data_IF_897720914779
#
_entry.id   IF_897720914779
#
_cell.length_a   1.000
_cell.length_b   1.000
_cell.length_c   1.000
_cell.angle_alpha   90.00
_cell.angle_beta   90.00
_cell.angle_gamma   90.00
#
_symmetry.space_group_name_H-M   'P 1'
#
loop_
_entity.id
_entity.type
_entity.pdbx_description
1 polymer ?
#
# COMPACT_ATOMS: atom_id res chain seq x y z
N UNK A 1 9.14 -3.49 -23.05
CA UNK A 1 10.27 -3.65 -22.22
C UNK A 1 11.52 -4.53 -23.17
N UNK A 2 12.82 -3.57 -23.00
CA UNK A 2 13.99 -4.35 -22.89
C UNK A 2 14.54 -5.49 -23.06
N UNK A 3 14.60 -6.57 -23.90
CA UNK A 3 15.10 -7.93 -24.13
C UNK A 3 16.79 -7.81 -23.79
N UNK A 4 17.75 -9.53 -23.77
CA UNK A 4 18.40 -8.75 -23.44
C UNK A 4 19.52 -10.14 -23.68
N UNK A 5 20.45 -10.26 -24.36
CA UNK A 5 20.94 -11.80 -24.92
C UNK A 5 22.63 -11.57 -24.58
N UNK A 6 22.97 -12.68 -24.74
CA UNK A 6 24.65 -13.22 -24.34
C UNK A 6 24.63 -14.10 -23.46
N UNK A 7 25.95 -15.02 -22.67
CA UNK A 7 25.90 -15.99 -21.49
C UNK A 7 25.44 -15.55 -20.50
N UNK A 8 26.24 -14.31 -20.02
CA UNK A 8 25.65 -13.54 -19.24
C UNK A 8 24.23 -12.43 -19.01
N UNK A 9 23.79 -12.45 -20.21
CA UNK A 9 22.81 -11.46 -20.58
C UNK A 9 23.32 -9.96 -20.72
N UNK A 10 24.35 -9.77 -21.09
CA UNK A 10 25.18 -8.38 -21.45
C UNK A 10 24.30 -7.77 -22.25
N UNK A 11 23.76 -7.53 -23.20
CA UNK A 11 24.07 -6.95 -24.66
C UNK A 11 21.85 -6.98 -24.46
N UNK A 12 21.98 -5.41 -24.81
CA UNK A 12 20.60 -4.94 -24.48
C UNK A 12 20.58 -5.01 -26.05
N UNK A 13 19.10 -5.69 -26.40
CA UNK A 13 18.76 -5.28 -27.59
C UNK A 13 17.91 -4.16 -27.78
N UNK A 14 18.18 -3.12 -28.30
CA UNK A 14 17.43 -1.97 -28.85
C UNK A 14 15.97 -2.47 -29.53
N UNK A 15 15.08 -1.71 -28.79
CA UNK A 15 13.67 -2.03 -29.47
C UNK A 15 13.31 -0.81 -29.83
N UNK A 16 13.00 -0.62 -31.09
CA UNK A 16 12.43 0.61 -31.84
C UNK A 16 11.30 1.05 -31.14
N UNK A 17 11.52 2.52 -30.91
CA UNK A 17 10.46 3.18 -30.15
C UNK A 17 9.75 3.88 -31.11
N UNK A 18 8.10 4.09 -31.14
CA UNK A 18 7.30 5.25 -32.35
C UNK A 18 7.66 6.05 -31.77
N UNK A 19 7.80 7.18 -32.38
CA UNK A 19 7.60 8.85 -32.04
C UNK A 19 6.44 9.22 -31.20
N UNK A 20 7.03 10.10 -30.28
CA UNK A 20 5.99 10.27 -28.49
C UNK A 20 5.73 9.06 -27.55
N UNK A 21 6.71 7.67 -28.32
CA UNK A 21 6.79 6.77 -26.73
C UNK A 21 7.81 7.19 -25.58
N UNK A 22 7.17 7.11 -24.64
CA UNK A 22 8.48 6.73 -23.79
C UNK A 22 8.97 5.29 -23.38
N UNK A 23 10.18 5.18 -23.30
CA UNK A 23 10.57 3.62 -22.71
C UNK A 23 10.00 3.28 -21.56
N UNK A 24 9.59 2.40 -20.91
CA UNK A 24 8.97 1.86 -20.12
C UNK A 24 10.27 0.79 -19.16
N UNK A 25 10.60 1.12 -18.03
CA UNK A 25 11.23 0.60 -16.99
C UNK A 25 11.12 -0.03 -16.31
N UNK A 26 10.83 -1.33 -15.92
CA UNK A 26 10.31 -2.20 -14.91
C UNK A 26 11.32 -1.74 -12.95
N UNK A 27 10.66 -1.46 -12.47
CA UNK A 27 10.72 -0.68 -10.86
C UNK A 27 10.56 -1.84 -10.12
N UNK A 28 11.09 -2.75 -9.39
CA UNK A 28 10.66 -3.19 -8.00
C UNK A 28 11.33 -2.58 -6.94
N UNK A 29 9.90 -2.35 -5.72
CA UNK A 29 10.72 -1.89 -5.16
C UNK A 29 10.11 -2.59 -3.23
N UNK A 30 10.61 -2.91 -2.46
CA UNK A 30 10.10 -4.32 -1.71
C UNK A 30 10.84 -4.05 -0.24
N UNK A 31 10.38 -4.21 1.04
CA UNK A 31 11.26 -4.38 2.00
C UNK A 31 11.48 -5.59 2.19
N UNK A 32 12.92 -5.56 2.89
CA UNK A 32 13.45 -7.01 4.04
C UNK A 32 14.43 -6.78 4.48
N UNK A 33 13.98 -7.57 6.08
CA UNK A 33 14.34 -7.67 7.43
C UNK A 33 15.57 -8.95 7.45
N UNK A 34 16.42 -8.06 8.18
CA UNK A 34 18.17 -9.31 7.77
C UNK A 34 17.66 -9.03 9.65
N UNK A 35 17.88 -10.85 10.11
CA UNK A 35 18.11 -10.89 11.42
C UNK A 35 19.79 -10.98 11.90
N UNK A 36 19.93 -10.63 12.93
CA UNK A 36 21.42 -11.08 13.50
C UNK A 36 21.33 -12.35 13.91
N UNK A 37 20.12 -12.94 14.32
CA UNK A 37 20.38 -14.37 15.05
C UNK A 37 19.31 -15.20 14.07
N UNK A 38 19.44 -14.76 12.41
CA UNK A 38 18.68 -15.74 11.11
C UNK A 38 19.32 -17.20 11.11
N UNK A 39 18.79 -17.69 11.04
CA UNK A 39 18.87 -19.53 10.73
C UNK A 39 19.66 -20.29 12.22
N UNK A 40 19.68 -19.92 12.97
CA UNK A 40 19.49 -20.83 15.11
C UNK A 40 18.40 -21.48 14.50
N UNK A 41 18.50 -22.92 14.03
CA UNK A 41 17.74 -23.52 13.89
C UNK A 41 17.60 -25.11 14.59
N UNK A 42 19.03 -24.96 15.99
CA UNK A 42 18.72 -25.96 16.55
C UNK A 42 18.18 -25.44 18.28
N UNK A 43 17.44 -26.28 18.69
CA UNK A 43 16.51 -26.17 20.30
C UNK A 43 16.98 -27.53 20.59
N UNK A 44 17.11 -27.26 22.32
CA UNK A 44 16.86 -28.64 22.75
C UNK A 44 15.53 -28.57 23.56
N UNK A 45 14.90 -29.49 23.39
CA UNK A 45 13.62 -29.68 23.60
C UNK A 45 13.76 -31.04 24.68
N UNK A 46 12.74 -31.43 25.64
CA UNK A 46 12.20 -32.28 26.48
C UNK A 46 11.99 -33.42 25.96
N UNK A 47 11.37 -34.41 26.30
CA UNK A 47 11.20 -35.56 25.44
C UNK A 47 9.24 -35.02 25.86
N UNK A 48 8.96 -35.02 24.76
CA UNK A 48 6.89 -34.63 24.96
C UNK A 48 6.69 -33.29 24.97
N UNK A 49 7.71 -32.36 25.09
CA UNK A 49 7.86 -30.89 24.44
C UNK A 49 7.29 -30.85 23.11
N UNK A 50 6.60 -29.85 22.78
CA UNK A 50 5.71 -29.02 21.29
C UNK A 50 6.42 -27.43 21.23
N UNK A 51 7.30 -27.15 20.71
CA UNK A 51 7.48 -25.46 21.00
C UNK A 51 7.01 -25.33 19.57
N UNK A 52 6.05 -24.23 19.61
CA UNK A 52 5.65 -23.69 17.97
C UNK A 52 6.51 -22.80 18.03
N UNK A 53 7.57 -21.91 17.18
CA UNK A 53 8.37 -20.94 16.97
C UNK A 53 7.12 -19.85 16.49
N UNK A 54 7.78 -18.83 17.50
CA UNK A 54 6.82 -17.42 16.71
C UNK A 54 7.78 -17.05 15.09
N UNK A 55 6.49 -16.65 13.96
CA UNK A 55 7.29 -16.20 12.68
C UNK A 55 7.96 -15.59 12.94
N UNK A 56 8.57 -14.30 14.11
CA UNK A 56 8.98 -13.42 13.55
C UNK A 56 10.35 -13.70 14.92
N UNK A 57 11.49 -13.14 14.52
CA UNK A 57 12.55 -12.89 15.64
C UNK A 57 12.79 -11.75 16.73
N UNK A 58 11.69 -11.06 16.61
CA UNK A 58 11.67 -9.69 17.65
C UNK A 58 11.01 -8.72 17.25
N UNK A 59 11.19 -7.20 17.32
CA UNK A 59 10.37 -6.34 17.39
C UNK A 59 10.99 -5.55 15.82
N UNK A 60 10.42 -5.48 14.78
CA UNK A 60 10.92 -5.02 13.41
C UNK A 60 9.81 -3.92 12.79
N UNK A 61 9.79 -2.92 12.76
CA UNK A 61 8.61 -1.80 12.71
C UNK A 61 9.25 -1.22 11.54
N UNK A 62 8.59 -1.10 9.92
CA UNK A 62 8.37 -0.04 9.17
C UNK A 62 7.22 0.16 8.84
N UNK A 63 6.84 1.39 9.14
CA UNK A 63 5.84 1.86 8.71
C UNK A 63 5.34 2.27 7.09
N UNK A 64 4.14 2.66 6.84
CA UNK A 64 4.10 2.91 5.24
C UNK A 64 4.43 4.81 5.14
N UNK A 65 4.61 5.63 6.52
CA UNK A 65 5.31 6.69 6.36
C UNK A 65 7.27 6.58 5.58
N UNK A 66 7.38 5.93 6.28
CA UNK A 66 9.01 4.98 6.44
C UNK A 66 9.24 5.07 4.82
N UNK A 67 7.83 4.18 3.93
CA UNK A 67 8.03 3.96 2.74
C UNK A 67 8.35 5.04 1.40
N UNK A 68 7.27 6.13 2.56
CA UNK A 68 7.03 7.32 1.52
C UNK A 68 7.91 8.04 1.36
N UNK A 69 8.52 8.13 2.22
CA UNK A 69 9.84 8.95 2.35
C UNK A 69 10.78 8.35 1.85
N UNK A 70 11.26 7.12 1.56
CA UNK A 70 12.13 6.52 1.07
C UNK A 70 11.66 6.40 -0.71
N UNK A 71 10.76 6.37 -1.07
CA UNK A 71 10.27 6.63 -2.59
C UNK A 71 10.43 7.71 -2.78
N UNK A 72 9.99 8.74 -2.38
CA UNK A 72 9.51 10.22 -2.56
C UNK A 72 11.45 10.59 -2.61
N UNK A 73 12.28 10.61 -1.75
CA UNK A 73 13.91 11.52 -1.21
C UNK A 73 14.53 10.39 -1.96
N UNK A 74 14.35 9.40 -2.37
CA UNK A 74 15.48 8.32 -3.09
C UNK A 74 15.03 7.39 -4.34
N UNK A 75 14.15 6.75 -3.91
CA UNK A 75 13.91 6.08 -5.36
C UNK A 75 13.41 5.76 -6.53
N UNK A 76 12.43 7.28 -6.58
CA UNK A 76 12.46 8.04 -7.73
C UNK A 76 13.20 8.98 -8.42
N UNK A 77 13.67 9.89 -7.23
CA UNK A 77 15.20 10.64 -7.89
C UNK A 77 16.27 9.73 -8.26
N UNK A 78 16.06 8.47 -7.98
CA UNK A 78 17.25 7.49 -8.16
C UNK A 78 17.23 7.26 -9.66
N UNK A 79 15.97 6.53 -9.70
CA UNK A 79 15.40 5.95 -11.18
C UNK A 79 15.94 7.30 -11.94
N UNK A 80 15.13 8.75 -11.82
CA UNK A 80 14.96 9.57 -12.90
C UNK A 80 16.49 9.90 -13.00
N UNK A 81 17.38 9.92 -12.59
CA UNK A 81 18.64 10.03 -12.31
C UNK A 81 19.54 9.15 -13.67
N UNK A 82 18.75 7.75 -13.27
CA UNK A 82 19.50 6.25 -13.89
C UNK A 82 18.73 5.89 -15.15
N UNK A 83 17.40 6.37 -15.73
CA UNK A 83 16.81 6.65 -16.73
C UNK A 83 16.21 7.70 -17.01
N UNK A 84 16.79 8.77 -17.62
CA UNK A 84 16.32 10.18 -18.39
C UNK A 84 15.38 9.83 -19.25
N UNK A 85 14.12 10.52 -19.77
CA UNK A 85 13.17 10.24 -20.65
C UNK A 85 12.64 8.80 -20.49
N UNK A 86 12.71 8.07 -19.82
CA UNK A 86 12.15 6.83 -19.13
C UNK A 86 10.61 7.35 -18.01
N UNK A 87 10.00 6.00 -18.67
CA UNK A 87 8.26 6.22 -17.32
C UNK A 87 8.80 4.95 -16.63
N UNK A 88 8.98 5.11 -15.21
CA UNK A 88 9.35 3.68 -14.34
C UNK A 88 8.06 2.90 -14.40
N UNK A 89 7.96 1.73 -14.31
CA UNK A 89 6.53 0.97 -13.61
C UNK A 89 6.97 0.38 -12.37
N UNK A 90 6.44 1.16 -11.23
CA UNK A 90 6.74 0.88 -9.34
C UNK A 90 5.81 -0.26 -9.64
N UNK A 91 6.25 -1.47 -9.54
CA UNK A 91 5.17 -2.65 -9.31
C UNK A 91 6.00 -3.18 -7.60
N UNK A 92 5.05 -3.24 -6.81
CA UNK A 92 5.14 -3.49 -5.12
C UNK A 92 4.66 -4.83 -4.72
N UNK A 93 4.38 -5.27 -3.95
CA UNK A 93 3.46 -6.98 -3.16
C UNK A 93 2.70 -6.04 -3.11
N UNK A 94 1.70 -6.79 -2.35
CA UNK A 94 -0.39 -6.66 -1.91
C UNK A 94 0.21 -6.57 -0.25
N UNK A 95 1.37 -5.95 0.13
CA UNK A 95 1.40 -5.85 1.89
C UNK A 95 0.35 -4.82 2.02
N UNK A 96 0.06 -5.03 3.04
CA UNK A 96 -0.81 -3.61 4.27
C UNK A 96 -0.58 -2.39 3.78
N UNK A 97 1.13 -2.44 4.03
CA UNK A 97 1.80 -0.91 3.62
C UNK A 97 1.59 -0.25 2.61
N UNK A 98 1.69 -1.47 1.47
CA UNK A 98 1.53 -0.62 0.04
C UNK A 98 0.06 -0.53 -0.24
N UNK A 99 -0.95 -0.99 0.40
CA UNK A 99 -2.12 -0.50 0.66
C UNK A 99 -2.42 0.59 1.34
N UNK A 100 -1.89 0.68 2.13
CA UNK A 100 -2.13 2.03 3.08
C UNK A 100 -2.44 3.00 2.03
N UNK A 101 -3.82 4.05 2.83
CA UNK A 101 -3.87 4.88 2.38
C UNK A 101 -3.41 6.49 3.21
N UNK A 102 -3.46 7.51 2.45
CA UNK A 102 -3.08 8.85 3.13
C UNK A 102 -4.18 9.12 4.32
N UNK A 103 -3.87 9.71 5.24
CA UNK A 103 -4.51 10.27 6.53
C UNK A 103 -5.98 10.32 6.45
N UNK A 104 -6.33 11.69 5.05
CA UNK A 104 -7.26 12.17 5.06
C UNK A 104 -7.75 11.15 3.75
N UNK A 105 -7.76 10.18 3.32
CA UNK A 105 -8.21 9.71 2.51
C UNK A 105 -9.96 9.07 2.45
N UNK A 106 -10.42 8.61 1.57
CA UNK A 106 -12.28 8.34 1.76
C UNK A 106 -12.44 7.23 1.57
N UNK A 107 -12.39 6.45 3.05
CA UNK A 107 -12.39 5.91 3.45
C UNK A 107 -13.98 5.17 3.97
N UNK A 108 -14.85 4.17 3.46
CA UNK A 108 -15.79 4.43 4.57
C UNK A 108 -16.07 3.69 5.10
N UNK A 109 -15.51 2.80 5.68
CA UNK A 109 -15.20 2.23 6.99
C UNK A 109 -14.65 3.03 8.17
N UNK A 110 -14.08 4.04 7.80
CA UNK A 110 -13.47 5.15 9.11
C UNK A 110 -14.69 6.10 9.30
N UNK A 111 -15.55 6.22 8.40
CA UNK A 111 -16.42 7.25 8.56
C UNK A 111 -18.19 6.54 9.64
N UNK A 112 -18.92 7.82 10.21
CA UNK A 112 -19.87 7.11 11.13
C UNK A 112 -21.06 7.18 10.70
N UNK A 113 -22.22 6.65 11.03
CA UNK A 113 -23.43 7.10 10.21
C UNK A 113 -23.90 8.34 10.27
N UNK A 114 -24.07 8.60 11.81
CA UNK A 114 -24.73 10.10 12.44
C UNK A 114 -23.34 11.57 12.42
N UNK A 115 -24.18 12.34 12.40
CA UNK A 115 -22.97 13.53 12.55
C UNK A 115 -22.19 13.35 13.81
N UNK A 116 -21.19 13.43 13.65
CA UNK A 116 -20.17 14.06 14.88
C UNK A 116 -19.42 15.00 15.16
N UNK A 117 -19.18 15.21 16.40
CA UNK A 117 -18.03 16.50 16.76
C UNK A 117 -16.27 16.05 16.47
N UNK A 118 -15.99 16.64 15.90
CA UNK A 118 -14.48 16.17 15.52
C UNK A 118 -13.65 17.51 15.94
N UNK A 119 -12.33 16.69 17.31
CA UNK A 119 -11.79 17.61 18.04
C UNK A 119 -10.25 17.96 16.84
N UNK A 120 -9.34 18.49 17.30
CA UNK A 120 -8.01 18.69 16.53
C UNK A 120 -7.08 17.65 16.58
N UNK A 121 -7.24 16.41 17.51
CA UNK A 121 -6.66 15.34 17.73
C UNK A 121 -7.52 14.26 16.91
N UNK A 122 -8.58 14.55 16.73
CA UNK A 122 -9.34 13.36 16.07
C UNK A 122 -8.20 12.63 14.77
N UNK A 123 -8.16 11.14 14.51
CA UNK A 123 -8.10 10.95 13.25
C UNK A 123 -9.00 11.09 12.09
N UNK A 124 -10.27 11.92 12.66
CA UNK A 124 -11.61 12.03 11.59
C UNK A 124 -11.32 13.24 10.46
N UNK A 125 -10.35 12.98 9.30
CA UNK A 125 -10.19 13.96 8.87
C UNK A 125 -9.85 12.94 7.11
N UNK A 126 -10.91 14.09 6.29
CA UNK A 126 -11.17 13.51 4.95
C UNK A 126 -11.17 14.78 3.99
N UNK A 127 -10.03 14.39 2.87
CA UNK A 127 -10.68 15.19 2.00
C UNK A 127 -11.75 15.70 1.67
N UNK A 128 -12.58 16.99 0.89
CA UNK A 128 -13.43 17.13 0.21
C UNK A 128 -13.22 16.19 -0.96
N UNK A 129 -14.36 16.00 -1.53
CA UNK A 129 -14.18 15.40 -3.26
C UNK A 129 -15.75 16.10 -3.90
N UNK A 130 -15.42 15.52 -4.99
CA UNK A 130 -16.86 15.49 -6.16
C UNK A 130 -17.88 14.58 -6.94
N UNK A 131 -18.60 14.57 -6.87
CA UNK A 131 -19.09 13.36 -6.82
C UNK A 131 -20.52 14.07 -8.32
N UNK A 132 -20.38 12.47 -9.09
CA UNK A 132 -21.81 12.91 -10.28
C UNK A 132 -22.87 12.55 -9.62
N UNK A 133 -23.69 13.51 -9.99
CA UNK A 133 -25.30 13.38 -10.20
C UNK A 133 -25.90 13.97 -11.14
N UNK A 134 -26.93 13.25 -11.51
CA UNK A 134 -27.42 13.95 -12.64
C UNK A 134 -27.31 14.73 -14.07
N UNK A 135 -25.75 14.04 -14.28
CA UNK A 135 -24.71 14.55 -15.25
C UNK A 135 -24.40 16.21 -14.71
N UNK A 136 -24.23 16.51 -13.25
CA UNK A 136 -23.65 17.15 -13.34
C UNK A 136 -22.60 17.30 -11.75
N UNK A 137 -21.42 17.89 -11.85
CA UNK A 137 -20.17 17.38 -11.07
C UNK A 137 -20.85 18.62 -9.56
N UNK A 138 -21.26 17.87 -8.20
CA UNK A 138 -21.28 18.51 -7.41
C UNK A 138 -20.62 18.30 -6.17
N UNK A 139 -19.65 19.49 -5.57
CA UNK A 139 -18.49 19.45 -4.32
C UNK A 139 -19.47 18.89 -3.05
N UNK A 140 -18.68 18.03 -2.36
CA UNK A 140 -18.91 17.26 -1.52
C UNK A 140 -18.06 17.45 -0.08
N UNK A 141 -18.36 18.56 0.40
CA UNK A 141 -17.71 18.64 1.64
C UNK A 141 -18.23 17.76 2.82
N UNK A 142 -17.19 16.93 3.47
CA UNK A 142 -17.49 16.37 4.87
C UNK A 142 -17.67 16.92 6.12
N UNK A 143 -17.62 18.22 6.41
CA UNK A 143 -17.71 18.76 7.51
C UNK A 143 -18.58 20.10 7.57
N UNK A 144 -18.82 20.62 8.46
CA UNK A 144 -19.65 21.61 8.66
C UNK A 144 -19.36 22.33 10.07
N UNK A 145 -19.77 23.85 10.18
CA UNK A 145 -19.85 24.30 11.59
C UNK A 145 -20.43 24.40 11.71
N UNK A 146 -20.62 24.25 13.54
CA UNK A 146 -21.84 24.22 14.53
C UNK A 146 -21.53 25.14 15.79
N UNK A 147 -22.18 25.70 15.97
CA UNK A 147 -22.34 26.94 17.51
C UNK A 147 -22.95 26.10 18.63
N UNK A 148 -22.16 25.60 19.81
CA UNK A 148 -22.70 25.74 20.89
C UNK A 148 -22.59 26.05 21.89
N UNK A 149 -23.35 26.26 22.85
CA UNK A 149 -23.46 26.94 24.32
C UNK A 149 -22.27 26.35 25.07
N UNK A 150 -21.03 27.81 25.00
CA UNK A 150 -20.45 27.25 26.20
C UNK A 150 -20.51 26.84 27.65
N UNK A 151 -20.01 27.00 28.41
CA UNK A 151 -19.84 26.48 29.96
C UNK A 151 -20.25 28.00 30.37
N UNK A 152 -21.53 28.06 31.19
CA UNK A 152 -22.03 29.10 31.97
C UNK A 152 -20.87 30.69 31.93
N UNK A 153 -21.38 31.43 31.22
CA UNK A 153 -20.73 32.45 31.26
C UNK A 153 -19.45 32.82 29.87
N UNK A 154 -19.28 31.42 29.15
CA UNK A 154 -18.21 31.51 27.83
C UNK A 154 -19.44 31.30 26.63
N UNK A 155 -19.12 32.68 25.93
CA UNK A 155 -19.94 32.72 24.55
C UNK A 155 -20.67 31.37 23.78
N UNK A 156 -20.71 31.25 22.54
CA UNK A 156 -20.90 30.27 21.83
C UNK A 156 -19.18 29.96 21.34
N UNK A 157 -19.50 28.66 20.95
CA UNK A 157 -18.38 27.45 20.85
C UNK A 157 -18.50 27.26 19.61
N UNK A 158 -17.40 27.98 18.68
CA UNK A 158 -17.29 27.56 17.31
C UNK A 158 -16.62 25.80 17.33
N UNK A 159 -17.47 24.97 16.50
CA UNK A 159 -16.94 22.96 16.32
C UNK A 159 -16.96 22.99 14.56
N UNK A 160 -16.02 22.37 14.62
CA UNK A 160 -15.95 21.56 13.72
C UNK A 160 -16.91 20.69 13.36
N UNK A 161 -18.13 19.75 12.54
CA UNK A 161 -18.80 18.55 12.92
C UNK A 161 -18.33 17.81 11.57
N UNK A 162 -18.47 16.56 11.65
CA UNK A 162 -18.62 15.53 10.64
C UNK A 162 -20.15 15.77 9.82
N UNK A 163 -20.48 15.61 8.63
CA UNK A 163 -21.73 15.21 8.31
C UNK A 163 -22.67 14.27 8.62
N UNK A 164 -22.09 13.17 8.63
CA UNK A 164 -22.52 11.81 8.93
C UNK A 164 -22.85 11.02 7.48
N UNK A 165 -22.68 9.75 7.37
CA UNK A 165 -22.15 8.94 5.92
C UNK A 165 -24.20 9.12 5.79
N UNK A 166 -25.41 9.44 6.37
CA UNK A 166 -26.31 9.12 6.16
C UNK A 166 -26.71 10.47 5.37
N UNK A 167 -26.55 12.01 5.66
CA UNK A 167 -26.59 13.47 5.01
C UNK A 167 -25.65 12.85 3.57
N UNK A 168 -24.44 12.10 3.66
CA UNK A 168 -23.74 11.86 2.45
C UNK A 168 -24.61 11.61 1.32
N UNK A 169 -25.25 9.90 1.96
CA UNK A 169 -25.81 9.23 0.57
C UNK A 169 -27.36 10.28 0.72
N UNK A 170 -27.76 10.87 1.59
CA UNK A 170 -29.11 12.39 1.08
C UNK A 170 -28.67 13.32 0.49
N UNK A 171 -27.32 13.56 0.11
CA UNK A 171 -27.14 14.56 -0.93
C UNK A 171 -26.65 13.94 -1.72
N UNK A 172 -26.66 12.96 -1.73
CA UNK A 172 -26.16 11.81 -3.32
C UNK A 172 -27.09 11.70 -3.95
N UNK A 173 -28.66 11.41 -3.40
CA UNK A 173 -29.71 10.87 -3.76
C UNK A 173 -29.81 9.77 -3.58
N UNK A 174 -28.81 8.89 -2.97
CA UNK A 174 -28.70 7.20 -2.87
C UNK A 174 -29.48 6.94 -1.17
N UNK A 175 -29.74 7.89 -0.56
CA UNK A 175 -30.59 7.56 0.78
C UNK A 175 -32.12 6.96 0.27
N UNK A 176 -32.62 5.82 0.81
CA UNK A 176 -34.06 5.73 0.70
C UNK A 176 -34.69 6.02 2.12
N UNK A 177 -36.28 6.30 2.11
CA UNK A 177 -36.58 6.16 3.22
C UNK A 177 -37.76 4.85 3.40
N UNK A 178 -36.92 4.29 4.74
CA UNK A 178 -37.52 3.19 5.34
C UNK A 178 -38.74 3.40 5.82
N UNK A 179 -39.73 2.20 5.37
CA UNK A 179 -41.08 2.32 6.29
C UNK A 179 -40.76 1.49 7.86
N UNK A 180 -41.09 2.41 8.39
CA UNK A 180 -40.90 2.12 9.86
C UNK A 180 -41.73 1.08 10.49
N UNK A 181 -42.75 0.56 9.63
CA UNK A 181 -43.76 -1.02 10.31
C UNK A 181 -42.09 -1.85 10.00
N UNK A 182 -41.16 -1.60 9.28
CA UNK A 182 -40.49 -3.12 9.06
C UNK A 182 -38.67 -3.22 10.09
N UNK A 183 -38.84 -3.10 10.64
CA UNK A 183 -37.31 -3.27 11.60
C UNK A 183 -36.49 -4.06 11.11
N UNK A 184 -36.61 -5.03 10.56
CA UNK A 184 -35.45 -5.34 9.23
C UNK A 184 -34.75 -5.19 7.87
N UNK A 185 -35.69 -3.70 7.38
CA UNK A 185 -35.66 -2.87 6.77
C UNK A 185 -34.68 -1.16 7.34
N UNK A 186 -33.94 -1.61 8.22
CA UNK A 186 -32.86 -0.09 8.54
C UNK A 186 -31.59 -0.05 8.26
N UNK A 187 -30.88 1.35 7.77
CA UNK A 187 -30.07 1.74 7.89
C UNK A 187 -28.82 1.39 8.40
N UNK A 188 -27.84 0.13 7.88
CA UNK A 188 -26.36 0.23 8.99
C UNK A 188 -25.21 0.69 8.71
N UNK A 189 -24.60 1.07 9.62
CA UNK A 189 -22.99 1.66 9.13
C UNK A 189 -22.62 0.48 8.29
N UNK A 190 -22.48 -0.92 8.47
CA UNK A 190 -21.73 -1.89 8.32
C UNK A 190 -22.93 -3.06 8.10
N UNK A 191 -22.63 -4.24 6.96
CA UNK A 191 -23.13 -5.49 7.38
C UNK A 191 -22.19 -6.46 8.24
N UNK A 192 -22.89 -6.93 8.97
CA UNK A 192 -21.93 -8.00 10.51
C UNK A 192 -21.33 -9.40 9.73
N UNK A 193 -21.67 -9.29 7.60
CA UNK A 193 -20.84 -10.43 7.31
C UNK A 193 -21.97 -11.73 7.05
N UNK A 194 -22.98 -11.46 7.72
CA UNK A 194 -24.57 -11.91 7.54
C UNK A 194 -24.65 -12.33 5.91
N UNK A 195 -24.41 -13.46 5.05
CA UNK A 195 -24.82 -13.57 3.63
C UNK A 195 -26.50 -13.73 3.66
N UNK A 196 -27.23 -12.76 4.25
CA UNK A 196 -29.14 -12.57 4.01
C UNK A 196 -28.69 -11.76 3.05
N UNK A 197 -30.07 -12.31 2.08
CA UNK A 197 -30.85 -11.41 1.06
C UNK A 197 -31.40 -10.09 1.50
N UNK A 198 -31.10 -9.65 2.46
CA UNK A 198 -31.16 -8.31 3.04
C UNK A 198 -29.82 -7.06 3.55
N UNK A 199 -28.75 -7.23 1.79
CA UNK A 199 -27.58 -6.79 1.43
C UNK A 199 -27.89 -5.37 1.41
N UNK A 200 -29.36 -4.74 0.90
CA UNK A 200 -29.75 -3.59 0.36
C UNK A 200 -29.81 -2.31 1.31
N UNK A 201 -29.42 -2.82 2.81
CA UNK A 201 -28.79 -1.33 3.69
C UNK A 201 -27.58 -0.85 4.39
N UNK A 202 -26.60 -1.51 3.67
CA UNK A 202 -25.15 -1.15 4.12
C UNK A 202 -24.90 -0.18 3.41
N UNK A 203 -24.67 1.30 4.39
CA UNK A 203 -24.10 2.19 3.99
C UNK A 203 -23.37 2.80 3.91
N UNK A 204 -21.90 1.97 4.31
CA UNK A 204 -20.81 1.54 4.49
C UNK A 204 -20.41 0.84 2.52
N UNK A 205 -20.83 -0.18 2.36
CA UNK A 205 -20.91 -1.39 1.25
C UNK A 205 -21.15 0.12 -0.14
N UNK A 206 -22.37 0.59 -0.16
CA UNK A 206 -23.01 2.00 -1.05
C UNK A 206 -22.13 3.16 -1.12
N UNK A 207 -21.48 3.46 0.08
CA UNK A 207 -20.61 4.70 -0.53
C UNK A 207 -19.30 4.12 -0.66
N UNK A 208 -18.71 2.94 -0.38
CA UNK A 208 -17.34 2.42 -0.94
C UNK A 208 -17.76 2.63 -2.43
N UNK A 209 -18.77 1.68 -2.98
CA UNK A 209 -19.05 1.86 -4.39
C UNK A 209 -19.09 2.82 -5.06
N UNK A 210 -19.25 4.18 -4.45
CA UNK A 210 -18.95 5.35 -5.06
C UNK A 210 -18.03 5.71 -5.70
N UNK A 211 -17.81 6.42 -7.12
CA UNK A 211 -16.79 6.79 -7.62
C UNK A 211 -15.75 7.32 -7.13
N UNK A 212 -15.92 8.28 -6.01
CA UNK A 212 -15.02 8.84 -5.22
C UNK A 212 -14.06 8.74 -3.86
N UNK A 213 -15.19 7.09 -3.76
CA UNK A 213 -14.25 6.34 -2.67
C UNK A 213 -13.61 4.76 -3.32
N UNK A 214 -14.51 4.53 -4.31
CA UNK A 214 -14.02 3.40 -5.32
C UNK A 214 -12.35 3.68 -5.99
N UNK A 215 -12.25 4.98 -6.77
CA UNK A 215 -11.10 5.55 -7.25
C UNK A 215 -10.35 6.07 -6.21
N UNK A 216 -10.86 5.75 -4.78
CA UNK A 216 -9.59 6.02 -3.92
C UNK A 216 -8.17 5.84 -4.22
N UNK A 217 -6.85 6.36 -4.40
CA UNK A 217 -5.71 5.75 -4.91
C UNK A 217 -5.22 5.53 -3.39
N UNK A 218 -3.85 4.14 -3.32
CA UNK A 218 -3.03 4.28 -2.13
C UNK A 218 -2.24 5.26 -2.13
N UNK A 219 -1.41 5.65 -0.43
CA UNK A 219 -0.63 6.36 -0.59
C UNK A 219 0.46 6.56 -1.18
N UNK A 220 1.52 5.24 -1.81
CA UNK A 220 2.66 4.69 -2.52
C UNK A 220 1.46 5.29 -4.06
N UNK A 221 0.26 4.74 -4.55
CA UNK A 221 -0.29 5.18 -6.18
C UNK A 221 -0.38 6.51 -6.17
N UNK A 222 -0.79 7.27 -5.53
CA UNK A 222 -0.21 9.01 -5.14
C UNK A 222 0.63 9.66 -5.39
N UNK A 223 1.61 9.03 -4.75
CA UNK A 223 3.22 9.60 -4.69
C UNK A 223 3.95 9.25 -6.64
N UNK A 224 3.79 7.33 -6.62
CA UNK A 224 4.23 7.38 -8.23
C UNK A 224 3.71 8.03 -9.15
N UNK A 225 2.29 8.09 -9.10
CA UNK A 225 1.67 9.05 -10.57
C UNK A 225 1.91 10.17 -10.28
N UNK A 226 2.01 11.11 -9.39
CA UNK A 226 2.69 12.45 -9.02
C UNK A 226 3.54 13.05 -9.80
N UNK A 227 4.47 11.57 -9.59
CA UNK A 227 5.88 11.49 -10.16
C UNK A 227 5.90 11.56 -12.05
N UNK A 228 4.64 11.05 -12.30
CA UNK A 228 4.56 11.02 -13.73
C UNK A 228 5.08 8.88 -13.86
N UNK A 229 4.95 8.70 -13.35
CA UNK A 229 5.55 6.74 -13.19
C UNK A 229 3.99 6.11 -13.17
N UNK A 230 4.38 4.84 -13.63
CA UNK A 230 2.90 3.28 -13.24
C UNK A 230 3.43 3.28 -12.18
N UNK A 231 1.81 2.83 -11.54
CA UNK A 231 2.25 2.26 -10.33
C UNK A 231 1.43 0.57 -10.50
N UNK A 232 2.06 -0.19 -10.18
CA UNK A 232 1.68 -1.43 -10.33
C UNK A 232 1.75 -2.55 -8.99
N UNK A 233 0.86 -3.49 -8.89
CA UNK A 233 0.89 -4.86 -7.74
C UNK A 233 0.91 -5.63 -7.88
N UNK A 234 2.13 -6.38 -7.88
CA UNK A 234 2.20 -8.10 -8.01
C UNK A 234 0.87 -9.01 -7.76
N UNK A 235 0.20 -9.76 -8.08
CA UNK A 235 -0.50 -11.22 -8.50
C UNK A 235 -0.60 -10.85 -6.54
N UNK A 236 -1.89 -10.80 -5.64
CA UNK A 236 -1.59 -11.40 -4.39
C UNK A 236 -1.49 -13.19 -4.39
N UNK A 237 -0.31 -13.51 -3.12
CA UNK A 237 0.09 -14.82 -2.56
C UNK A 237 0.74 -15.29 -3.96
N UNK A 238 1.52 -14.38 -5.11
CA UNK A 238 2.35 -14.74 -5.43
C UNK A 238 3.76 -14.32 -5.78
N UNK A 239 4.32 -14.65 -4.63
CA UNK A 239 5.64 -14.15 -4.54
C UNK A 239 6.47 -14.61 -5.17
N UNK A 240 6.45 -15.92 -6.02
CA UNK A 240 7.02 -15.74 -7.31
C UNK A 240 7.50 -15.55 -8.32
N UNK A 241 6.47 -14.40 -8.75
CA UNK A 241 6.21 -13.58 -9.44
C UNK A 241 7.38 -12.26 -9.20
N UNK A 242 7.88 -11.85 -8.09
CA UNK A 242 8.86 -10.71 -7.27
C UNK A 242 9.99 -11.26 -7.56
N UNK A 243 10.46 -10.79 -8.41
CA UNK A 243 11.99 -11.57 -8.40
C UNK A 243 12.81 -10.83 -7.34
N UNK A 244 12.59 -9.39 -6.73
CA UNK A 244 13.51 -9.17 -5.55
C UNK A 244 13.63 -9.91 -4.35
N UNK A 245 13.10 -10.85 -4.58
CA UNK A 245 12.56 -11.92 -3.00
C UNK A 245 13.60 -13.04 -3.61
N UNK A 246 14.38 -13.42 -4.83
CA UNK A 246 15.32 -14.18 -5.22
C UNK A 246 16.43 -13.42 -4.57
N UNK A 247 16.48 -11.81 -5.03
CA UNK A 247 17.41 -11.34 -4.46
C UNK A 247 17.62 -11.19 -2.73
N UNK A 248 16.61 -11.04 -2.08
CA UNK A 248 16.66 -10.91 -1.04
C UNK A 248 16.93 -12.65 -0.34
N UNK A 249 16.37 -13.77 -0.94
CA UNK A 249 17.05 -15.02 -0.55
C UNK A 249 18.52 -15.23 -0.66
N UNK A 250 18.87 -14.47 -1.97
CA UNK A 250 20.53 -14.64 -1.73
C UNK A 250 21.60 -14.05 -0.81
N UNK A 251 20.89 -13.06 -0.76
CA UNK A 251 21.72 -11.60 0.08
C UNK A 251 21.53 -12.68 1.47
N UNK A 252 20.10 -12.88 1.51
CA UNK A 252 20.04 -13.47 3.23
C UNK A 252 20.94 -15.24 3.73
N UNK A 253 21.20 -16.04 2.19
CA UNK A 253 22.20 -16.89 2.37
C UNK A 253 23.31 -16.20 2.34
N UNK A 254 23.90 -15.59 2.38
CA UNK A 254 25.58 -14.89 2.28
C UNK A 254 25.42 -14.59 3.58
N UNK A 255 24.57 -14.04 4.22
CA UNK A 255 24.68 -13.07 5.32
C UNK A 255 24.27 -14.66 6.57
N UNK A 256 23.64 -15.40 5.91
CA UNK A 256 23.36 -16.82 7.38
C UNK A 256 24.88 -17.19 7.19
N UNK A 257 25.85 -17.66 6.14
CA UNK A 257 26.85 -18.08 5.82
C UNK A 257 27.90 -17.40 7.04
N UNK A 258 28.00 -16.18 6.83
CA UNK A 258 29.54 -15.13 6.89
C UNK A 258 29.06 -14.66 8.91
N UNK A 259 27.41 -14.70 9.16
CA UNK A 259 27.33 -13.76 10.48
C UNK A 259 28.16 -14.64 11.51
N UNK A 260 28.48 -13.88 12.36
CA UNK A 260 28.43 -14.34 13.68
C UNK A 260 27.37 -14.27 14.72
N UNK A 261 26.45 -13.65 14.23
CA UNK A 261 25.64 -13.87 15.58
C UNK A 261 25.07 -12.38 16.33
N UNK A 262 26.19 -11.37 15.93
CA UNK A 262 26.32 -9.93 15.87
C UNK A 262 25.70 -9.02 15.44
N UNK A 263 24.35 -8.48 16.01
CA UNK A 263 23.87 -7.13 15.13
C UNK A 263 25.24 -5.95 14.49
N UNK A 264 26.27 -6.02 15.69
CA UNK A 264 27.26 -5.01 14.99
C UNK A 264 27.84 -5.52 13.86
N UNK A 265 28.15 -6.82 13.68
CA UNK A 265 28.96 -7.41 12.23
C UNK A 265 27.74 -7.26 11.51
N UNK A 266 26.52 -7.83 11.54
CA UNK A 266 25.54 -7.68 10.34
C UNK A 266 25.73 -6.35 10.35
N UNK A 267 25.23 -5.65 10.75
CA UNK A 267 25.22 -4.11 9.69
C UNK A 267 26.60 -3.45 9.18
N UNK A 268 27.70 -3.75 10.03
CA UNK A 268 28.92 -3.67 9.23
C UNK A 268 28.85 -4.51 7.77
N UNK A 269 28.34 -5.63 8.12
CA UNK A 269 28.66 -6.46 6.69
C UNK A 269 27.48 -6.43 5.93
N UNK A 270 26.43 -5.67 5.82
CA UNK A 270 25.27 -6.13 5.38
C UNK A 270 24.97 -5.60 3.95
N UNK A 271 26.32 -4.25 3.40
CA UNK A 271 26.63 -3.84 2.19
C UNK A 271 27.24 -5.03 1.00
N UNK A 272 28.07 -5.79 1.77
CA UNK A 272 28.78 -6.70 1.24
C UNK A 272 27.69 -7.78 0.85
N UNK A 273 26.83 -8.28 1.73
CA UNK A 273 25.92 -9.01 1.59
C UNK A 273 24.95 -8.79 0.52
N UNK A 274 25.00 -7.94 0.55
CA UNK A 274 23.63 -6.97 -1.00
C UNK A 274 24.61 -7.13 -2.05
N UNK A 275 25.81 -6.42 -2.02
CA UNK A 275 26.65 -6.85 -3.71
C UNK A 275 26.99 -8.15 -3.64
N UNK A 276 26.58 -9.10 -2.67
CA UNK A 276 27.08 -10.75 -3.37
C UNK A 276 26.24 -11.11 -4.16
N UNK A 277 24.77 -10.87 -3.67
CA UNK A 277 23.71 -11.07 -4.39
C UNK A 277 23.52 -10.23 -5.61
N UNK A 278 23.74 -9.22 -5.98
CA UNK A 278 24.18 -8.48 -7.05
C UNK A 278 25.49 -7.53 -7.24
N UNK A 279 26.46 -7.60 -7.98
CA UNK A 279 27.33 -6.92 -7.47
C UNK A 279 27.24 -5.69 -7.97
N UNK A 280 27.96 -4.64 -7.57
CA UNK A 280 27.36 -3.06 -7.69
C UNK A 280 28.45 -2.51 -9.14
N UNK A 281 29.50 -3.48 -9.53
CA UNK A 281 30.36 -3.55 -10.95
C UNK A 281 29.75 -4.27 -11.99
N UNK A 282 29.90 -3.81 -13.31
CA UNK A 282 29.43 -4.56 -14.47
C UNK A 282 27.88 -4.94 -14.33
N UNK A 283 27.89 -5.82 -15.13
CA UNK A 283 26.42 -6.54 -15.71
C UNK A 283 25.77 -7.02 -14.61
N UNK A 284 24.82 -6.61 -14.33
CA UNK A 284 23.51 -6.89 -13.39
C UNK A 284 22.82 -8.12 -14.13
N UNK A 285 24.31 -9.09 -13.68
CA UNK A 285 23.59 -10.42 -14.37
C UNK A 285 22.71 -11.68 -13.85
N UNK A 286 22.89 -11.45 -12.02
CA UNK A 286 21.97 -12.38 -11.64
C UNK A 286 20.90 -11.27 -11.02
N UNK A 287 20.75 -10.34 -11.42
CA UNK A 287 19.09 -9.70 -10.90
C UNK A 287 18.59 -9.90 -12.53
N UNK A 288 19.30 -10.07 -13.26
CA UNK A 288 18.65 -10.76 -14.75
C UNK A 288 18.48 -11.52 -14.80
N UNK A 289 18.88 -12.75 -14.29
CA UNK A 289 18.77 -14.36 -14.00
C UNK A 289 17.49 -14.52 -13.15
N UNK A 290 17.55 -13.58 -11.63
CA UNK A 290 16.21 -13.77 -11.25
C UNK A 290 14.40 -13.21 -11.50
N UNK A 291 15.07 -12.12 -12.64
CA UNK A 291 13.60 -11.67 -12.96
C UNK A 291 13.43 -12.58 -14.43
N UNK A 292 14.28 -13.04 -15.44
CA UNK A 292 13.95 -14.38 -16.04
C UNK A 292 12.85 -15.65 -15.63
N UNK A 293 13.46 -15.86 -14.13
CA UNK A 293 13.08 -17.30 -14.05
C UNK A 293 11.48 -16.49 -13.34
N UNK A 294 11.49 -15.27 -12.57
CA UNK A 294 10.18 -14.90 -12.45
C UNK A 294 9.18 -15.18 -13.25
N UNK A 295 9.74 -14.66 -14.48
CA UNK A 295 8.87 -14.55 -16.24
C UNK A 295 8.72 -16.26 -16.43
N UNK A 296 8.92 -16.89 -16.22
CA UNK A 296 8.65 -18.39 -16.21
C UNK A 296 7.30 -18.77 -15.25
N UNK A 297 7.45 -18.46 -13.98
CA UNK A 297 5.96 -18.20 -13.31
C UNK A 297 4.96 -17.26 -13.90
N UNK A 298 5.25 -16.27 -14.50
CA UNK A 298 4.06 -15.51 -15.27
C UNK A 298 3.66 -16.06 -16.23
N UNK A 299 4.46 -17.04 -17.27
CA UNK A 299 4.10 -17.48 -18.57
C UNK A 299 3.31 -18.95 -18.65
N UNK A 300 3.56 -19.51 -17.12
CA UNK A 300 3.09 -20.47 -16.68
C UNK A 300 1.46 -20.72 -16.23
#
# INVERSE_FOLDING_TARGET
MSDFTGEDEEIEMTSLLLENQKKLVMVTHDKSTFYAHDGKVDMWLEEGESYIRKKGQGRSLMTCEDMLDQLKNHAIPLFESLHEGCTGVFIFDQSSNHKAYVTDALVATHMVLKPKVVFENDKFIFKDTTFLRDGHIISQSFYETVFEAGRKGKGLVEKRQFVGVQRILQKCGLWMELDSSNLSRRWRMDCNGEETENHCYCACHLLASQPDFSGQKTALQEVVEEAGHIFELYPKFHCECNWIECYWGAAKCVARLNCDYSFKLLEKNLPSFLDSASPVAGSPSMIRRFYKKTWGYIEA
#
